data_IF_027157118407
#
_entry.id   IF_027157118407
#
_cell.length_a   1.000
_cell.length_b   1.000
_cell.length_c   1.000
_cell.angle_alpha   90.00
_cell.angle_beta   90.00
_cell.angle_gamma   90.00
#
_symmetry.space_group_name_H-M   'P 1'
#
loop_
_entity.id
_entity.type
_entity.pdbx_description
1 polymer ?
#
# COMPACT_ATOMS: atom_id res chain seq x y z
N UNK A 1 4.04 -33.12 1.11
CA UNK A 1 2.58 -32.68 0.37
C UNK A 1 2.29 -31.34 1.02
N UNK A 2 1.31 -31.67 2.27
CA UNK A 2 0.40 -30.90 2.89
C UNK A 2 1.27 -29.72 3.40
N UNK A 3 2.13 -29.87 3.52
CA UNK A 3 3.47 -28.58 4.21
C UNK A 3 3.82 -26.99 3.56
N UNK A 4 3.47 -28.03 2.26
CA UNK A 4 3.77 -27.10 0.79
C UNK A 4 2.64 -26.26 0.41
N UNK A 5 1.39 -26.71 0.30
CA UNK A 5 -0.29 -26.46 0.75
C UNK A 5 -0.40 -25.56 1.65
N UNK A 6 0.23 -25.51 3.13
CA UNK A 6 -0.34 -24.74 4.21
C UNK A 6 1.01 -23.64 3.85
N UNK A 7 1.96 -23.93 3.85
CA UNK A 7 3.12 -22.63 3.08
C UNK A 7 2.67 -21.40 1.77
N UNK A 8 2.13 -22.09 0.76
CA UNK A 8 1.46 -21.70 -0.42
C UNK A 8 0.88 -21.10 -0.09
N UNK A 9 -0.50 -21.47 0.86
CA UNK A 9 -2.09 -20.99 1.19
C UNK A 9 -1.39 -19.52 2.30
N UNK A 10 -0.67 -19.83 3.01
CA UNK A 10 -0.37 -18.99 3.99
C UNK A 10 0.70 -17.39 2.99
N UNK A 11 1.21 -17.82 2.06
CA UNK A 11 2.26 -16.86 1.26
C UNK A 11 1.15 -16.08 0.67
N UNK A 12 0.19 -16.69 -0.24
CA UNK A 12 -1.03 -16.14 -0.76
C UNK A 12 -2.01 -15.16 0.32
N UNK A 13 -2.56 -15.92 1.64
CA UNK A 13 -2.80 -14.90 2.47
C UNK A 13 -2.09 -13.45 2.82
N UNK A 14 -0.86 -13.51 3.12
CA UNK A 14 -0.24 -12.63 3.46
C UNK A 14 -0.18 -11.62 2.06
N UNK A 15 0.04 -12.16 0.89
CA UNK A 15 0.28 -11.18 -0.33
C UNK A 15 -1.15 -10.53 -0.31
N UNK A 16 -2.23 -11.34 -0.05
CA UNK A 16 -3.57 -10.33 0.15
C UNK A 16 -3.69 -9.70 1.09
N UNK A 17 -3.08 -9.91 1.93
CA UNK A 17 -3.16 -8.69 3.53
C UNK A 17 -2.02 -7.59 2.74
N UNK A 18 -0.87 -7.86 2.54
CA UNK A 18 0.06 -6.39 2.26
C UNK A 18 -0.43 -5.81 0.76
N UNK A 19 -1.42 -6.39 -0.38
CA UNK A 19 -2.08 -6.09 -1.21
C UNK A 19 -3.10 -5.09 -0.61
N UNK A 20 -3.81 -4.98 0.31
CA UNK A 20 -5.18 -4.57 1.19
C UNK A 20 -4.15 -3.36 1.64
N UNK A 21 -3.40 -3.71 2.73
CA UNK A 21 -2.92 -2.54 3.49
C UNK A 21 -1.59 -2.15 3.49
N UNK A 22 -0.70 -2.78 2.10
CA UNK A 22 0.06 -1.45 1.80
C UNK A 22 -0.25 -0.22 0.92
N UNK A 23 -0.97 0.05 -0.24
CA UNK A 23 -1.64 1.16 -0.06
C UNK A 23 -1.61 2.18 0.59
N UNK A 24 -2.88 2.33 1.59
CA UNK A 24 -3.05 2.67 2.07
C UNK A 24 -2.01 2.93 3.56
N UNK A 25 -1.26 2.40 4.07
CA UNK A 25 -0.07 2.60 4.88
C UNK A 25 0.99 3.50 4.19
N UNK A 26 1.27 3.48 2.59
CA UNK A 26 2.21 4.15 2.33
C UNK A 26 1.78 5.57 2.14
N UNK A 27 0.52 5.88 1.52
CA UNK A 27 -0.04 7.10 1.65
C UNK A 27 -0.52 7.61 3.43
N UNK A 28 -0.59 6.98 4.37
CA UNK A 28 -0.33 7.64 5.92
C UNK A 28 1.00 7.81 5.73
N UNK A 29 1.56 7.13 5.60
CA UNK A 29 3.51 7.17 6.07
C UNK A 29 3.90 8.79 5.25
N UNK A 30 3.46 8.54 3.92
CA UNK A 30 3.40 9.69 2.98
C UNK A 30 2.88 10.95 3.30
N UNK A 31 1.79 11.55 4.26
CA UNK A 31 0.88 12.38 4.64
C UNK A 31 2.13 13.12 5.66
N UNK A 32 2.45 11.46 6.69
CA UNK A 32 2.88 12.24 8.39
C UNK A 32 4.19 12.80 8.05
N UNK A 33 5.03 12.11 6.67
CA UNK A 33 6.20 13.06 6.81
C UNK A 33 6.16 14.01 5.98
N UNK A 34 5.10 14.59 4.95
CA UNK A 34 5.10 15.35 4.22
C UNK A 34 4.50 16.74 4.91
N UNK A 35 3.57 16.27 6.41
CA UNK A 35 3.28 17.81 7.29
C UNK A 35 3.92 17.64 8.33
N UNK A 36 5.34 16.64 8.52
CA UNK A 36 5.99 17.05 9.60
C UNK A 36 7.28 18.08 8.46
N UNK A 37 7.90 17.95 7.12
CA UNK A 37 8.76 18.81 6.64
C UNK A 37 7.66 20.36 6.37
N UNK A 38 6.47 20.44 6.05
CA UNK A 38 5.40 21.31 5.52
C UNK A 38 4.35 21.30 6.03
N UNK A 39 4.56 21.78 7.41
CA UNK A 39 2.95 21.67 8.32
C UNK A 39 1.80 22.61 7.95
N UNK A 40 2.38 23.84 7.10
CA UNK A 40 1.64 24.86 5.92
C UNK A 40 1.07 24.52 4.84
N UNK A 41 1.71 22.66 4.63
CA UNK A 41 1.30 22.67 3.07
C UNK A 41 0.37 22.26 2.79
N UNK A 42 0.01 21.81 1.47
CA UNK A 42 -0.81 22.13 1.14
C UNK A 42 -1.31 20.43 0.56
N UNK A 43 -2.67 20.37 1.16
CA UNK A 43 -3.09 19.12 0.97
C UNK A 43 -2.69 18.19 -0.47
N UNK A 44 -3.15 18.78 -1.66
CA UNK A 44 -3.35 18.24 -2.47
C UNK A 44 -2.40 17.26 -2.78
N UNK A 45 -1.05 17.62 -2.41
CA UNK A 45 0.17 16.75 -2.93
C UNK A 45 -0.18 14.86 -2.11
N UNK A 46 -0.91 14.80 -0.99
CA UNK A 46 -1.41 13.45 -0.58
C UNK A 46 -2.19 12.47 -1.45
N UNK A 47 -3.05 13.51 -1.78
CA UNK A 47 -4.16 13.43 -2.94
C UNK A 47 -3.69 12.31 -3.94
N UNK A 48 -3.00 13.10 -4.83
CA UNK A 48 -2.01 12.84 -6.08
C UNK A 48 -1.28 11.55 -5.17
N UNK A 49 -0.15 11.42 -4.30
CA UNK A 49 0.07 10.26 -4.00
C UNK A 49 -1.31 9.30 -3.95
N UNK A 50 -1.91 9.36 -3.57
CA UNK A 50 -3.04 8.09 -2.88
C UNK A 50 -3.78 7.83 -4.47
N UNK A 51 -3.80 8.69 -5.51
CA UNK A 51 -4.34 8.12 -6.98
C UNK A 51 -3.14 7.44 -7.38
N UNK A 52 -1.84 8.05 -7.64
CA UNK A 52 -0.82 7.38 -7.99
C UNK A 52 -0.03 6.17 -7.13
N UNK A 53 -0.32 5.69 -5.75
CA UNK A 53 -0.62 4.75 -5.33
C UNK A 53 -1.85 3.34 -5.82
N UNK A 54 -3.11 4.09 -6.23
CA UNK A 54 -4.07 2.99 -6.55
C UNK A 54 -3.76 2.63 -7.94
N UNK A 55 -3.51 3.55 -8.35
CA UNK A 55 -3.08 3.06 -10.34
C UNK A 55 -1.64 1.57 -10.23
N UNK A 56 -0.46 2.39 -9.30
CA UNK A 56 0.66 1.77 -9.21
C UNK A 56 -0.48 -0.21 -8.39
N UNK A 57 -0.39 -0.22 -7.89
CA UNK A 57 -1.23 -1.35 -7.16
C UNK A 57 -2.53 -1.86 -7.64
N UNK A 58 -3.46 -1.02 -8.35
CA UNK A 58 -4.13 -1.45 -9.46
C UNK A 58 -4.10 -2.36 -10.64
N UNK A 59 -2.31 -2.17 -11.13
CA UNK A 59 -2.05 -2.38 -12.33
C UNK A 59 -0.82 -3.07 -11.87
N UNK A 60 0.25 -3.21 -10.95
CA UNK A 60 0.93 -4.39 -10.86
C UNK A 60 0.63 -5.33 -9.49
N UNK A 61 -0.11 -5.18 -8.79
CA UNK A 61 -1.11 -6.20 -8.12
C UNK A 61 -2.25 -7.22 -8.88
N UNK A 62 -1.57 -7.57 -10.11
CA UNK A 62 -2.60 -8.29 -10.65
C UNK A 62 -2.40 -9.65 -9.67
N UNK A 63 -3.51 -10.31 -9.47
CA UNK A 63 -3.44 -11.60 -9.17
C UNK A 63 -3.78 -12.64 -9.98
#
# INVERSE_FOLDING_TARGET
MMMSFIKRALLWLFQQLISLYAPPLCIVIFAVVFFQIFPEGPVWPVGIFAVLMIIIVGRYVKW
#
